data_IF_232252338535
#
_entry.id   IF_232252338535
#
_cell.length_a   1.000
_cell.length_b   1.000
_cell.length_c   1.000
_cell.angle_alpha   90.00
_cell.angle_beta   90.00
_cell.angle_gamma   90.00
#
_symmetry.space_group_name_H-M   'P 1'
#
loop_
_entity.id
_entity.type
_entity.pdbx_description
1 polymer ?
#
# COMPACT_ATOMS: atom_id res chain seq x y z
N UNK A 1 10.30 -5.70 -13.95
CA UNK A 1 10.01 -5.68 -15.53
C UNK A 1 8.12 -6.04 -15.47
N UNK A 2 7.89 -5.77 -16.57
CA UNK A 2 6.65 -5.99 -16.99
C UNK A 2 6.00 -7.46 -16.82
N UNK A 3 6.98 -8.39 -16.53
CA UNK A 3 6.81 -9.84 -16.93
C UNK A 3 6.77 -9.67 -15.29
N UNK A 4 7.24 -9.51 -14.36
CA UNK A 4 7.04 -9.96 -12.89
C UNK A 4 5.15 -9.92 -12.60
N UNK A 5 4.39 -8.68 -13.02
CA UNK A 5 2.88 -8.60 -12.32
C UNK A 5 2.48 -9.27 -14.21
N UNK A 6 3.09 -9.65 -15.15
CA UNK A 6 1.78 -9.69 -16.46
C UNK A 6 2.67 -10.84 -16.88
N UNK A 7 1.31 -11.73 -17.56
CA UNK A 7 1.66 -12.67 -18.81
C UNK A 7 1.71 -12.29 -19.81
N UNK A 8 3.82 -11.93 -20.26
CA UNK A 8 3.55 -11.60 -21.65
C UNK A 8 2.89 -12.09 -22.93
N UNK A 9 1.87 -13.18 -23.13
CA UNK A 9 1.25 -13.71 -24.12
C UNK A 9 -0.44 -13.19 -23.61
N UNK A 10 -0.48 -12.65 -22.68
CA UNK A 10 -2.10 -12.44 -22.20
C UNK A 10 -2.00 -11.67 -20.97
N UNK A 11 -1.66 -10.32 -21.81
CA UNK A 11 -0.93 -9.21 -21.17
C UNK A 11 -1.75 -8.37 -19.86
N UNK A 12 -3.34 -8.09 -21.06
CA UNK A 12 -4.34 -7.41 -20.36
C UNK A 12 -5.35 -8.71 -19.08
N UNK A 13 -4.93 -9.89 -19.33
CA UNK A 13 -5.93 -10.78 -19.08
C UNK A 13 -5.80 -10.94 -17.90
N UNK A 14 -6.77 -10.96 -17.25
CA UNK A 14 -6.44 -10.93 -15.00
C UNK A 14 -6.40 -12.48 -14.82
N UNK A 15 -7.13 -13.39 -15.58
CA UNK A 15 -7.31 -14.95 -15.42
C UNK A 15 -5.88 -15.40 -15.32
N UNK A 16 -5.07 -14.66 -16.23
CA UNK A 16 -3.64 -15.10 -16.62
C UNK A 16 -2.50 -14.59 -16.06
N UNK A 17 -3.15 -13.51 -14.50
CA UNK A 17 -1.87 -12.66 -13.92
C UNK A 17 -1.01 -13.72 -13.02
N UNK A 18 0.29 -13.14 -12.89
CA UNK A 18 0.94 -14.02 -12.07
C UNK A 18 0.41 -13.61 -10.65
N UNK A 19 1.38 -14.17 -9.75
CA UNK A 19 0.93 -14.13 -8.08
C UNK A 19 1.12 -12.92 -7.39
N UNK A 20 1.99 -12.21 -8.32
CA UNK A 20 2.69 -10.91 -7.85
C UNK A 20 1.75 -10.07 -8.52
N UNK A 21 0.89 -10.05 -9.63
CA UNK A 21 -0.17 -9.54 -10.04
C UNK A 21 -1.16 -9.18 -9.00
N UNK A 22 -1.45 -10.91 -8.72
CA UNK A 22 -2.75 -10.41 -7.88
C UNK A 22 -2.71 -9.88 -6.26
N UNK A 23 -1.39 -10.14 -5.78
CA UNK A 23 -1.04 -9.58 -4.49
C UNK A 23 -1.08 -7.92 -4.52
N UNK A 24 -0.46 -7.83 -5.46
CA UNK A 24 -0.32 -6.23 -5.26
C UNK A 24 -2.20 -5.57 -5.73
N UNK A 25 -3.05 -6.27 -6.38
CA UNK A 25 -4.38 -5.60 -6.88
C UNK A 25 -5.09 -5.55 -5.17
N UNK A 26 -5.04 -6.85 -4.50
CA UNK A 26 -5.06 -6.30 -2.94
C UNK A 26 -4.67 -5.59 -2.00
N UNK A 27 -3.23 -5.25 -2.12
CA UNK A 27 -2.34 -4.11 -1.97
C UNK A 27 -2.45 -3.11 -1.81
N UNK A 28 -3.41 -2.56 -3.80
CA UNK A 28 -3.91 -1.51 -4.25
C UNK A 28 -5.42 -1.38 -2.85
N UNK A 29 -5.96 -2.42 -2.47
CA UNK A 29 -7.28 -1.88 -2.36
C UNK A 29 -6.94 -1.86 -0.57
N UNK A 30 -6.21 -2.64 -0.37
CA UNK A 30 -5.94 -2.45 1.24
C UNK A 30 -5.22 -0.70 1.56
N UNK A 31 -4.17 -0.05 0.86
CA UNK A 31 -4.14 0.96 0.60
C UNK A 31 -5.39 2.25 0.28
N UNK A 32 -6.21 1.98 -0.54
CA UNK A 32 -7.61 2.56 -0.53
C UNK A 32 -8.30 2.62 0.57
N UNK A 33 -8.26 1.69 1.15
CA UNK A 33 -9.10 1.78 1.93
C UNK A 33 -8.39 2.32 3.59
N UNK A 34 -7.30 1.86 3.61
CA UNK A 34 -6.61 2.68 4.94
C UNK A 34 -6.34 3.90 4.56
N UNK A 35 -6.46 4.66 3.49
CA UNK A 35 -6.59 6.67 3.43
C UNK A 35 -7.67 6.52 3.53
N UNK A 36 -9.03 6.00 3.20
CA UNK A 36 -10.22 6.68 3.08
C UNK A 36 -10.72 6.03 4.80
N UNK A 37 -10.59 4.92 5.38
CA UNK A 37 -11.16 4.70 6.83
C UNK A 37 -10.26 5.10 7.60
N UNK A 38 -9.18 5.72 7.04
CA UNK A 38 -8.25 5.73 9.04
C UNK A 38 -7.48 7.12 8.40
N UNK A 39 -6.85 7.21 7.38
CA UNK A 39 -5.92 8.24 7.55
C UNK A 39 -6.35 9.68 7.19
N UNK A 40 -7.59 9.67 6.07
CA UNK A 40 -8.22 10.98 5.94
C UNK A 40 -9.06 11.31 6.84
N UNK A 41 -9.66 10.40 7.86
CA UNK A 41 -10.17 11.19 8.82
C UNK A 41 -9.67 11.87 10.21
N UNK A 42 -8.34 11.70 9.81
CA UNK A 42 -7.48 12.44 10.91
C UNK A 42 -6.91 13.62 10.27
N UNK A 43 -8.09 14.46 9.21
CA UNK A 43 -7.22 15.43 8.98
C UNK A 43 -7.78 16.50 10.21
N UNK A 44 -8.75 16.37 11.05
CA UNK A 44 -9.22 17.46 11.83
C UNK A 44 -8.30 17.01 12.93
N UNK A 45 -7.80 16.37 13.20
CA UNK A 45 -6.64 15.97 14.23
C UNK A 45 -5.60 16.66 14.56
N UNK A 46 -5.23 16.33 13.52
CA UNK A 46 -3.54 17.23 12.92
C UNK A 46 -3.55 18.45 13.33
N UNK A 47 -2.68 18.66 14.18
CA UNK A 47 -1.98 20.53 13.82
C UNK A 47 -2.07 20.82 12.34
N UNK A 48 -2.50 22.56 11.97
CA UNK A 48 -2.22 22.82 10.63
C UNK A 48 -0.65 22.42 9.86
N UNK A 49 0.52 22.75 10.69
CA UNK A 49 2.27 22.39 10.31
C UNK A 49 2.22 20.85 9.69
N UNK A 50 1.11 20.01 10.29
CA UNK A 50 0.99 18.28 9.96
C UNK A 50 0.50 17.77 9.09
N UNK A 51 -0.17 19.05 7.90
CA UNK A 51 -1.12 18.56 7.37
C UNK A 51 0.16 18.63 5.78
N UNK A 52 -0.40 18.24 4.40
CA UNK A 52 -0.04 17.66 3.33
C UNK A 52 -0.10 19.18 2.85
N UNK A 53 1.47 20.04 2.08
CA UNK A 53 1.97 21.08 1.52
C UNK A 53 0.68 21.61 0.37
N UNK A 54 0.34 20.52 0.18
CA UNK A 54 -0.66 21.16 -1.60
C UNK A 54 -1.63 22.01 -1.23
N UNK A 55 -2.47 20.89 -0.26
CA UNK A 55 -3.81 21.07 0.01
C UNK A 55 -4.54 20.87 1.33
N UNK A 56 -3.53 20.83 2.47
CA UNK A 56 -4.16 21.28 3.72
C UNK A 56 -4.39 19.46 3.94
N UNK A 57 -4.20 18.79 3.44
CA UNK A 57 -4.94 17.39 3.78
C UNK A 57 -4.08 16.57 4.79
N UNK A 58 -4.42 15.43 5.63
CA UNK A 58 -4.05 14.64 6.25
C UNK A 58 -2.82 13.93 5.32
N UNK A 59 -1.67 13.50 5.63
CA UNK A 59 -1.09 12.34 5.10
C UNK A 59 -1.69 10.98 5.05
N UNK A 60 -1.22 10.73 3.58
CA UNK A 60 -1.74 9.69 3.03
C UNK A 60 -1.20 8.44 2.36
N UNK A 61 -1.51 7.32 2.16
CA UNK A 61 -0.35 5.94 2.03
C UNK A 61 -0.23 5.70 0.69
N UNK A 62 0.87 5.42 0.23
CA UNK A 62 0.98 5.27 -0.96
C UNK A 62 1.54 3.43 -1.26
N UNK A 63 2.11 2.90 -1.85
CA UNK A 63 2.63 1.81 -1.98
C UNK A 63 3.77 1.98 -1.67
N UNK A 64 5.11 3.37 -2.38
CA UNK A 64 6.17 3.22 -1.75
C UNK A 64 5.88 3.09 -0.74
N UNK A 65 5.49 4.10 0.40
CA UNK A 65 5.01 4.29 1.59
C UNK A 65 5.61 2.50 2.54
N UNK A 66 5.47 1.47 1.71
CA UNK A 66 5.78 0.22 2.34
C UNK A 66 6.90 -0.11 1.67
N UNK A 67 6.55 0.06 -0.10
CA UNK A 67 7.59 -1.20 -0.35
C UNK A 67 8.88 0.04 -0.87
N UNK A 68 8.83 1.40 -0.66
CA UNK A 68 10.43 2.10 -0.86
C UNK A 68 11.12 1.40 -2.24
N UNK A 69 10.15 1.13 -3.73
CA UNK A 69 11.19 0.75 -4.66
C UNK A 69 11.44 -0.60 -4.49
N UNK A 70 11.13 -1.30 -3.56
CA UNK A 70 11.39 -3.02 -3.74
C UNK A 70 9.99 -3.71 -3.93
N UNK A 71 10.68 -4.93 -4.12
CA UNK A 71 9.57 -5.89 -4.43
C UNK A 71 8.27 -5.85 -3.31
N UNK A 72 9.54 -6.84 -2.28
CA UNK A 72 8.59 -6.88 -0.83
C UNK A 72 8.90 -6.07 0.08
N UNK A 73 7.42 -5.33 0.83
CA UNK A 73 7.00 -4.29 1.43
C UNK A 73 8.03 -4.28 2.73
N UNK A 74 8.56 -3.44 3.40
CA UNK A 74 9.91 -3.29 4.24
C UNK A 74 10.90 -4.28 3.66
N UNK A 75 11.07 -4.27 2.57
CA UNK A 75 12.59 -5.21 2.02
C UNK A 75 12.11 -6.82 2.93
N UNK A 76 11.22 -7.14 2.81
CA UNK A 76 10.50 -8.10 3.20
C UNK A 76 10.66 -8.74 5.03
N UNK A 77 11.17 -7.68 5.68
CA UNK A 77 11.03 -7.66 7.16
C UNK A 77 9.81 -7.89 8.00
N UNK A 78 9.84 -8.80 9.04
CA UNK A 78 8.70 -9.80 9.58
C UNK A 78 7.90 -8.91 10.51
N UNK A 79 7.67 -7.62 10.67
CA UNK A 79 6.72 -6.63 11.49
C UNK A 79 6.14 -7.17 12.47
N UNK A 80 5.43 -8.72 12.01
CA UNK A 80 4.46 -9.23 13.27
C UNK A 80 5.25 -10.19 14.56
N UNK A 81 6.34 -10.73 14.10
CA UNK A 81 7.22 -11.16 15.29
C UNK A 81 8.12 -10.08 16.19
N UNK A 82 7.91 -9.32 15.23
CA UNK A 82 8.67 -7.99 16.27
C UNK A 82 8.09 -7.41 17.52
N UNK A 83 6.43 -7.30 16.65
CA UNK A 83 5.58 -5.95 16.92
C UNK A 83 4.35 -6.94 16.92
N UNK A 84 4.01 -8.36 18.24
CA UNK A 84 3.00 -8.70 17.81
C UNK A 84 1.71 -8.79 17.49
N UNK A 85 1.36 -7.60 18.70
CA UNK A 85 0.07 -6.59 17.91
C UNK A 85 -0.03 -6.19 17.09
N UNK A 86 0.31 -6.30 16.08
CA UNK A 86 -0.06 -6.07 14.43
C UNK A 86 -0.26 -7.08 13.94
N UNK A 87 -0.50 -8.35 14.52
CA UNK A 87 -1.59 -9.21 14.07
C UNK A 87 -2.91 -9.50 14.14
N UNK A 88 -3.21 -8.34 14.53
CA UNK A 88 -4.97 -7.68 15.06
C UNK A 88 -5.91 -8.36 16.03
N UNK A 89 -5.17 -8.88 16.99
CA UNK A 89 -6.12 -9.50 17.80
C UNK A 89 -5.99 -8.59 19.28
#
# INVERSE_FOLDING_TARGET
NCTYCHNSRAFQNWEQSTPQRITAHHGLNMVRNLNAEYLIPLGPVYPDNRLGPHDGDAPKAYCATCHQGLNKPLGGADAVSAYPALAGR
#
